data_IF_150872021120
#
_entry.id   IF_150872021120
#
_cell.length_a   1.000
_cell.length_b   1.000
_cell.length_c   1.000
_cell.angle_alpha   90.00
_cell.angle_beta   90.00
_cell.angle_gamma   90.00
#
_symmetry.space_group_name_H-M   'P 1'
#
loop_
_entity.id
_entity.type
_entity.pdbx_description
1 polymer ?
#
# COMPACT_ATOMS: atom_id res chain seq x y z
N UNK A 1 32.36 5.24 90.94
CA UNK A 1 31.66 3.86 90.68
C UNK A 1 31.02 4.51 89.97
N UNK A 2 30.32 4.12 88.36
CA UNK A 2 30.72 2.88 87.90
C UNK A 2 29.74 2.44 87.14
N UNK A 3 29.38 2.94 86.33
CA UNK A 3 28.59 2.47 85.29
C UNK A 3 28.61 2.93 83.45
N UNK A 4 29.22 1.59 82.88
CA UNK A 4 29.03 1.74 81.29
C UNK A 4 28.46 0.40 81.05
N UNK A 5 27.84 0.12 80.06
CA UNK A 5 27.21 1.13 78.71
C UNK A 5 25.52 0.60 78.29
N UNK A 6 24.76 0.83 77.27
CA UNK A 6 23.92 0.03 76.09
C UNK A 6 24.13 0.67 75.25
N UNK A 7 24.07 0.36 74.44
CA UNK A 7 24.38 0.10 72.37
C UNK A 7 22.99 0.00 71.99
N UNK A 8 22.68 1.30 71.41
CA UNK A 8 21.53 1.51 70.61
C UNK A 8 21.53 2.00 69.31
N UNK A 9 22.20 1.42 68.67
CA UNK A 9 22.27 1.91 66.52
C UNK A 9 21.81 3.17 66.15
N UNK A 10 22.92 3.52 65.78
CA UNK A 10 22.48 4.74 64.48
C UNK A 10 22.07 4.31 63.21
N UNK A 11 21.33 5.04 62.98
CA UNK A 11 20.89 5.21 61.03
C UNK A 11 21.57 6.74 60.84
N UNK A 12 22.16 7.38 60.03
CA UNK A 12 22.12 8.97 60.04
C UNK A 12 21.56 8.83 58.36
N UNK A 13 20.48 9.84 58.44
CA UNK A 13 19.95 10.57 57.46
C UNK A 13 21.21 11.04 55.91
N UNK A 14 19.91 11.52 55.08
CA UNK A 14 19.97 12.16 53.82
C UNK A 14 21.38 12.44 53.08
N UNK A 15 21.69 12.19 51.82
CA UNK A 15 22.29 13.46 51.36
C UNK A 15 21.77 13.65 49.93
N UNK A 16 21.59 14.70 49.95
CA UNK A 16 21.21 15.31 48.17
C UNK A 16 22.11 15.63 47.15
N UNK A 17 21.76 14.83 45.89
CA UNK A 17 22.90 15.19 44.76
C UNK A 17 22.56 14.98 43.84
N UNK A 18 22.32 16.39 42.88
CA UNK A 18 22.49 15.60 41.08
C UNK A 18 23.72 15.13 40.77
N UNK A 19 23.78 14.40 39.65
CA UNK A 19 24.68 14.23 38.87
C UNK A 19 23.90 13.82 37.46
N UNK A 20 24.41 15.43 36.58
CA UNK A 20 24.27 14.34 34.95
C UNK A 20 25.36 13.63 34.74
N UNK A 21 24.90 12.86 33.53
CA UNK A 21 26.05 12.03 32.92
C UNK A 21 25.43 11.68 31.47
N UNK A 22 25.77 12.29 30.21
CA UNK A 22 25.99 12.48 28.79
C UNK A 22 26.53 10.95 28.48
N UNK A 23 26.14 9.90 27.39
CA UNK A 23 26.05 9.62 26.84
C UNK A 23 25.86 9.38 25.48
N UNK A 24 27.24 9.61 25.01
CA UNK A 24 26.90 9.79 23.35
C UNK A 24 27.01 8.30 22.97
N UNK A 25 26.96 8.34 21.89
CA UNK A 25 26.73 6.59 20.69
C UNK A 25 27.91 6.27 20.29
N UNK A 26 28.21 4.82 20.50
CA UNK A 26 28.89 3.95 19.83
C UNK A 26 29.14 3.84 18.75
N UNK A 27 30.35 4.28 18.01
CA UNK A 27 30.46 4.28 16.73
C UNK A 27 30.86 2.61 16.33
N UNK A 28 30.20 1.95 15.93
CA UNK A 28 31.18 1.08 15.20
C UNK A 28 31.57 1.03 13.62
N UNK A 29 33.26 0.84 13.67
CA UNK A 29 33.61 0.95 12.48
C UNK A 29 34.12 -0.74 12.05
N UNK A 30 34.12 -1.12 11.11
CA UNK A 30 34.66 -2.52 10.76
C UNK A 30 35.27 -2.75 9.09
N UNK A 31 36.73 -3.01 8.51
CA UNK A 31 36.71 -2.66 7.32
C UNK A 31 36.89 -3.98 7.02
N UNK A 32 36.96 -4.32 6.02
CA UNK A 32 37.46 -5.76 4.92
C UNK A 32 38.17 -6.82 5.48
N UNK A 33 37.40 -7.31 4.24
CA UNK A 33 38.60 -8.72 3.78
C UNK A 33 38.18 -9.09 2.47
N UNK A 34 38.98 -9.70 1.76
CA UNK A 34 39.00 -10.22 0.19
C UNK A 34 38.92 -11.44 0.14
N UNK A 35 38.32 -12.28 -0.46
CA UNK A 35 38.72 -13.43 -1.46
C UNK A 35 38.66 -14.57 -0.40
N UNK A 36 38.16 -15.60 -2.20
CA UNK A 36 38.79 -17.56 -2.07
C UNK A 36 37.60 -18.20 -1.34
N UNK A 37 37.54 -18.92 -2.69
CA UNK A 37 36.53 -20.28 -2.32
C UNK A 37 37.72 -21.00 -1.76
N UNK A 38 37.12 -22.15 -0.95
CA UNK A 38 37.10 -23.84 -0.83
C UNK A 38 35.57 -24.40 -0.27
N UNK A 39 35.61 -25.89 -0.74
CA UNK A 39 34.53 -26.47 -0.90
C UNK A 39 35.04 -27.48 0.73
N UNK A 40 34.02 -27.25 1.82
CA UNK A 40 33.74 -28.55 2.67
C UNK A 40 32.31 -28.91 2.97
N UNK A 41 32.86 -29.88 1.84
CA UNK A 41 31.32 -30.67 2.73
C UNK A 41 31.17 -31.40 3.93
N UNK A 42 29.99 -31.13 4.98
CA UNK A 42 30.07 -31.34 6.43
C UNK A 42 28.54 -32.13 6.14
N UNK A 43 28.85 -33.68 6.08
CA UNK A 43 27.52 -34.20 6.44
C UNK A 43 27.34 -34.25 8.11
N UNK A 44 25.42 -33.43 7.75
CA UNK A 44 24.73 -34.69 8.84
C UNK A 44 23.60 -34.51 8.53
N UNK A 45 23.31 -35.93 9.16
CA UNK A 45 22.31 -37.07 9.72
C UNK A 45 20.95 -36.14 10.14
N UNK A 46 19.51 -36.19 9.28
CA UNK A 46 18.52 -35.95 9.37
C UNK A 46 17.83 -37.44 9.95
N UNK A 47 17.18 -37.87 10.70
CA UNK A 47 15.89 -38.99 11.17
C UNK A 47 14.90 -38.39 10.78
N UNK A 48 13.90 -38.74 9.82
CA UNK A 48 12.79 -39.05 9.94
C UNK A 48 12.06 -38.09 9.62
N UNK A 49 11.24 -38.10 7.69
CA UNK A 49 10.43 -37.61 7.20
C UNK A 49 10.43 -38.25 5.63
N UNK A 50 9.20 -38.87 5.95
CA UNK A 50 8.75 -39.37 4.47
C UNK A 50 8.49 -38.75 3.48
N UNK A 51 8.73 -38.38 2.28
CA UNK A 51 8.71 -38.07 1.22
C UNK A 51 6.92 -38.79 0.50
N UNK A 52 6.22 -37.83 0.91
CA UNK A 52 4.81 -38.34 -0.21
C UNK A 52 5.21 -37.69 -1.85
N UNK A 53 5.48 -38.39 -2.89
CA UNK A 53 5.13 -37.78 -4.07
C UNK A 53 3.57 -37.16 -4.79
N UNK A 54 3.44 -36.54 -4.83
CA UNK A 54 2.31 -35.95 -5.47
C UNK A 54 2.87 -35.33 -6.86
N UNK A 55 2.25 -35.92 -8.12
CA UNK A 55 2.07 -35.69 -9.58
C UNK A 55 1.35 -35.07 -9.90
N UNK A 56 0.80 -33.38 -10.40
CA UNK A 56 -0.18 -33.20 -10.50
C UNK A 56 0.06 -32.41 -11.72
N UNK A 57 -0.12 -33.10 -12.85
CA UNK A 57 -0.71 -32.63 -14.59
C UNK A 57 -0.55 -33.96 -15.40
N UNK A 58 -1.53 -34.37 -15.95
CA UNK A 58 -2.11 -33.54 -17.31
C UNK A 58 -3.56 -34.47 -16.99
N UNK A 59 -4.92 -33.27 -17.35
CA UNK A 59 -5.95 -34.19 -18.20
C UNK A 59 -5.92 -33.26 -19.52
N UNK A 60 -6.15 -33.78 -20.62
CA UNK A 60 -8.07 -33.33 -20.61
C UNK A 60 -8.46 -34.99 -22.05
N UNK A 61 -9.34 -35.54 -21.31
CA UNK A 61 -10.12 -36.31 -22.71
C UNK A 61 -11.66 -36.00 -22.27
N UNK A 62 -12.15 -34.73 -22.94
CA UNK A 62 -13.77 -34.95 -23.09
C UNK A 62 -14.55 -35.45 -23.68
N UNK A 63 -16.03 -35.34 -23.25
CA UNK A 63 -17.17 -36.05 -23.46
C UNK A 63 -17.76 -35.98 -25.08
N UNK A 64 -17.94 -36.99 -26.01
CA UNK A 64 -18.17 -37.16 -27.28
C UNK A 64 -19.85 -35.95 -27.30
N UNK A 65 -20.46 -35.66 -28.64
CA UNK A 65 -21.27 -35.41 -28.67
C UNK A 65 -22.35 -36.77 -29.78
N UNK A 66 -23.45 -37.08 -29.63
CA UNK A 66 -23.93 -37.89 -30.51
C UNK A 66 -24.61 -37.13 -31.76
N UNK A 67 -24.65 -37.86 -33.17
CA UNK A 67 -25.21 -37.69 -33.77
C UNK A 67 -27.07 -37.63 -34.31
N UNK A 68 -27.11 -36.60 -35.17
CA UNK A 68 -28.31 -36.26 -36.15
C UNK A 68 -29.60 -37.49 -36.32
N UNK A 69 -30.75 -36.95 -36.10
CA UNK A 69 -31.61 -38.25 -37.51
C UNK A 69 -33.34 -38.31 -36.83
N UNK A 70 -34.18 -37.05 -37.56
CA UNK A 70 -35.67 -37.58 -37.89
C UNK A 70 -35.80 -35.85 -38.68
N UNK A 71 -35.77 -36.71 -40.10
CA UNK A 71 -36.87 -36.93 -41.09
C UNK A 71 -38.46 -36.20 -41.10
N UNK A 72 -38.39 -35.53 -42.41
CA UNK A 72 -39.77 -34.81 -43.02
C UNK A 72 -40.61 -35.32 -42.93
N UNK A 73 -41.63 -34.62 -42.70
CA UNK A 73 -42.97 -34.55 -43.77
C UNK A 73 -43.69 -33.44 -44.34
N UNK A 74 -44.40 -33.97 -44.61
CA UNK A 74 -44.91 -32.63 -46.10
C UNK A 74 -46.08 -32.20 -45.99
N UNK A 75 -46.29 -31.29 -46.73
CA UNK A 75 -47.80 -30.90 -47.21
C UNK A 75 -48.58 -30.31 -46.56
N UNK A 76 -49.55 -28.83 -46.95
CA UNK A 76 -49.99 -28.44 -48.81
C UNK A 76 -50.26 -27.34 -48.73
N UNK A 77 -50.40 -26.84 -50.04
CA UNK A 77 -50.68 -25.50 -50.86
C UNK A 77 -52.10 -24.64 -50.93
N UNK A 78 -52.06 -23.62 -50.63
CA UNK A 78 -53.23 -22.74 -51.53
C UNK A 78 -52.95 -21.46 -50.60
N UNK A 79 -52.62 -20.15 -51.07
CA UNK A 79 -53.34 -19.68 -52.10
C UNK A 79 -53.58 -18.22 -51.99
N UNK A 80 -53.30 -17.57 -52.94
CA UNK A 80 -54.21 -15.82 -53.00
C UNK A 80 -53.75 -14.69 -52.76
N UNK A 81 -52.84 -13.76 -53.37
CA UNK A 81 -52.53 -12.53 -53.52
C UNK A 81 -53.68 -11.92 -54.40
N UNK A 82 -54.16 -10.96 -53.69
CA UNK A 82 -53.99 -9.90 -54.93
C UNK A 82 -53.37 -8.13 -54.14
N UNK A 83 -52.73 -7.30 -54.89
CA UNK A 83 -52.34 -6.53 -55.62
C UNK A 83 -52.62 -5.30 -55.23
N UNK A 84 -52.10 -4.37 -55.73
CA UNK A 84 -51.78 -2.74 -55.93
C UNK A 84 -51.91 -2.33 -54.45
N UNK A 85 -50.60 -1.39 -54.31
CA UNK A 85 -50.68 0.03 -55.05
C UNK A 85 -49.43 0.61 -54.11
N UNK A 86 -48.60 1.27 -54.98
CA UNK A 86 -47.92 3.11 -54.80
C UNK A 86 -48.30 3.70 -55.71
N UNK A 87 -48.95 4.50 -55.58
CA UNK A 87 -47.20 5.81 -55.22
C UNK A 87 -46.97 6.81 -54.47
N UNK A 88 -45.90 7.37 -54.14
CA UNK A 88 -45.74 8.73 -52.71
C UNK A 88 -46.04 9.93 -53.77
N UNK A 89 -47.39 10.33 -53.44
CA UNK A 89 -46.47 12.30 -53.52
C UNK A 89 -47.63 12.29 -52.51
N UNK A 90 -47.38 13.54 -51.65
CA UNK A 90 -47.77 14.37 -50.74
C UNK A 90 -46.79 14.89 -49.99
N UNK A 91 -45.66 16.39 -50.41
CA UNK A 91 -47.00 17.95 -50.16
C UNK A 91 -46.53 18.05 -48.25
N UNK A 92 -45.63 18.76 -48.33
CA UNK A 92 -45.25 18.95 -47.12
C UNK A 92 -46.56 20.26 -46.32
N UNK A 93 -46.46 19.78 -45.57
CA UNK A 93 -47.60 20.47 -44.31
C UNK A 93 -47.13 20.14 -42.90
N UNK A 94 -46.30 20.90 -42.06
CA UNK A 94 -46.62 21.59 -41.33
C UNK A 94 -46.31 20.52 -39.79
N UNK A 95 -45.80 20.06 -39.12
CA UNK A 95 -46.44 19.25 -37.47
C UNK A 95 -45.28 18.69 -37.03
N UNK A 96 -44.23 19.45 -36.67
CA UNK A 96 -43.54 19.52 -35.04
C UNK A 96 -43.00 18.09 -34.49
N UNK A 97 -42.72 17.55 -34.74
CA UNK A 97 -41.30 16.34 -33.86
C UNK A 97 -40.17 16.17 -34.55
N UNK A 98 -39.20 17.20 -34.64
CA UNK A 98 -38.01 16.81 -34.83
C UNK A 98 -37.26 16.71 -33.44
N UNK A 99 -37.27 15.83 -33.29
CA UNK A 99 -36.49 15.30 -31.34
C UNK A 99 -35.60 14.41 -32.14
N UNK A 100 -34.65 15.72 -32.06
CA UNK A 100 -32.59 15.59 -31.98
C UNK A 100 -32.69 14.35 -30.91
N UNK A 101 -32.54 13.23 -31.80
CA UNK A 101 -31.85 12.36 -31.23
C UNK A 101 -30.32 12.08 -30.91
N UNK A 102 -30.10 13.25 -30.40
CA UNK A 102 -28.50 12.86 -30.00
C UNK A 102 -28.37 11.60 -29.37
N UNK A 103 -27.74 10.83 -29.68
CA UNK A 103 -27.37 9.76 -28.90
C UNK A 103 -25.59 10.16 -28.31
N UNK A 104 -25.94 10.56 -27.04
CA UNK A 104 -24.98 11.14 -26.37
C UNK A 104 -23.69 9.87 -25.64
N UNK A 105 -23.11 9.43 -26.50
CA UNK A 105 -21.86 8.52 -27.11
C UNK A 105 -21.20 8.96 -25.16
N UNK A 106 -21.15 8.58 -23.78
CA UNK A 106 -20.77 8.81 -22.60
C UNK A 106 -19.44 8.30 -22.82
N UNK A 107 -17.88 8.45 -23.13
CA UNK A 107 -16.66 7.78 -23.15
C UNK A 107 -16.26 7.23 -22.01
N UNK A 108 -17.08 5.84 -21.74
CA UNK A 108 -16.73 5.10 -20.05
C UNK A 108 -15.07 5.35 -20.17
N UNK A 109 -14.78 6.79 -19.15
CA UNK A 109 -13.42 6.61 -19.21
C UNK A 109 -12.89 5.54 -18.11
N UNK A 110 -12.16 4.51 -18.51
CA UNK A 110 -11.44 3.37 -17.88
C UNK A 110 -10.46 4.40 -17.13
N UNK A 111 -10.87 4.85 -15.87
CA UNK A 111 -9.81 5.36 -14.58
C UNK A 111 -8.45 4.26 -14.65
N UNK A 112 -7.48 4.70 -15.39
CA UNK A 112 -6.05 4.05 -15.74
C UNK A 112 -5.64 3.94 -14.37
N UNK A 113 -5.64 2.88 -13.40
CA UNK A 113 -5.08 2.91 -12.30
C UNK A 113 -3.76 2.68 -12.46
N UNK A 114 -3.36 3.88 -11.79
CA UNK A 114 -1.93 4.97 -11.42
C UNK A 114 -1.24 3.18 -11.18
N UNK A 115 0.20 3.69 -12.05
CA UNK A 115 1.16 2.14 -11.24
C UNK A 115 1.76 2.95 -9.84
N UNK A 116 2.36 1.91 -8.96
CA UNK A 116 2.21 2.24 -8.13
C UNK A 116 3.82 3.31 -7.57
N UNK A 117 4.77 3.03 -8.42
CA UNK A 117 5.48 3.85 -8.27
C UNK A 117 5.13 5.11 -8.70
N UNK A 118 4.41 5.86 -10.26
CA UNK A 118 3.97 6.89 -10.22
C UNK A 118 2.72 7.23 -9.30
N UNK A 119 2.06 6.27 -8.21
CA UNK A 119 1.55 7.09 -7.38
C UNK A 119 2.20 7.38 -5.91
N UNK A 120 2.85 6.88 -6.18
CA UNK A 120 3.92 7.73 -4.60
C UNK A 120 4.75 8.60 -5.18
N UNK A 121 5.20 9.02 -6.73
CA UNK A 121 6.25 10.07 -6.85
C UNK A 121 5.11 11.36 -6.97
N UNK A 122 3.65 10.94 -7.12
CA UNK A 122 2.60 12.45 -7.41
C UNK A 122 2.31 12.34 -5.91
N UNK A 123 2.18 11.70 -5.17
CA UNK A 123 1.83 12.24 -4.26
C UNK A 123 2.97 12.67 -3.39
N UNK A 124 4.01 12.26 -3.47
CA UNK A 124 5.53 12.97 -2.94
C UNK A 124 5.38 14.28 -3.25
N UNK A 125 4.85 14.80 -4.43
CA UNK A 125 4.94 15.95 -5.59
C UNK A 125 3.95 17.23 -5.09
N UNK A 126 2.98 16.31 -4.50
CA UNK A 126 1.58 17.13 -3.89
C UNK A 126 1.92 17.23 -2.74
N UNK A 127 2.40 16.96 -1.71
CA UNK A 127 2.81 16.98 -0.26
C UNK A 127 4.08 18.05 -0.60
N UNK A 128 4.90 18.30 -1.06
CA UNK A 128 6.08 19.29 -1.65
C UNK A 128 5.63 19.88 -1.33
N UNK A 129 4.61 20.29 -2.58
CA UNK A 129 3.80 21.48 -3.12
C UNK A 129 3.11 22.05 -2.02
N UNK A 130 2.32 21.48 -1.01
CA UNK A 130 1.54 21.86 -0.13
C UNK A 130 2.40 22.78 0.43
N UNK A 131 3.50 21.98 1.14
CA UNK A 131 4.07 22.15 2.03
C UNK A 131 4.99 23.76 2.05
N UNK A 132 5.30 23.60 0.55
CA UNK A 132 5.75 25.04 -0.03
C UNK A 132 5.29 26.07 -0.32
N UNK A 133 3.97 25.87 -0.34
CA UNK A 133 2.51 27.09 -0.57
C UNK A 133 2.16 27.91 1.00
N UNK A 134 1.91 26.97 1.69
CA UNK A 134 2.06 27.16 2.77
C UNK A 134 2.87 27.56 4.21
N UNK A 135 3.25 28.88 4.47
CA UNK A 135 4.27 29.28 5.52
C UNK A 135 3.84 28.99 7.02
N UNK A 136 2.52 28.61 7.34
CA UNK A 136 2.21 27.88 8.63
C UNK A 136 3.10 26.85 9.25
N UNK A 137 2.80 25.70 7.76
CA UNK A 137 3.33 24.31 7.86
C UNK A 137 4.57 24.54 7.69
N UNK A 138 5.21 25.47 7.47
CA UNK A 138 7.24 25.70 7.29
C UNK A 138 7.14 26.13 8.75
N UNK A 139 6.44 26.79 9.29
CA UNK A 139 6.86 27.12 10.88
C UNK A 139 6.25 26.09 11.94
N UNK A 140 6.26 24.95 11.16
CA UNK A 140 5.88 23.79 11.89
C UNK A 140 4.22 23.80 12.87
N UNK A 141 3.66 24.21 12.27
CA UNK A 141 2.15 24.58 12.52
C UNK A 141 1.95 23.02 12.80
N UNK A 142 1.41 22.54 13.39
CA UNK A 142 0.95 20.82 13.68
C UNK A 142 -0.29 20.49 13.55
N UNK A 143 -1.59 21.31 13.78
CA UNK A 143 -2.56 21.57 13.33
C UNK A 143 -2.81 21.31 11.64
N UNK A 144 -2.19 22.24 11.06
CA UNK A 144 -1.63 22.44 9.48
C UNK A 144 -0.81 20.86 9.02
N UNK A 145 0.03 20.25 9.64
CA UNK A 145 0.35 19.46 9.51
C UNK A 145 -0.22 18.42 9.18
N UNK A 146 -0.83 18.24 10.73
CA UNK A 146 -1.73 17.18 10.44
C UNK A 146 -3.05 17.10 9.86
N UNK A 147 -3.58 18.00 9.23
CA UNK A 147 -4.30 18.54 8.03
C UNK A 147 -4.32 17.94 6.65
N UNK A 148 -2.70 18.37 6.67
CA UNK A 148 -1.34 17.55 5.02
C UNK A 148 -2.03 16.86 5.60
N UNK A 149 -1.45 16.02 6.03
CA UNK A 149 -0.98 14.28 6.56
C UNK A 149 -2.59 13.61 5.92
N UNK A 150 -3.58 14.42 7.00
CA UNK A 150 -4.93 13.51 7.20
C UNK A 150 -5.62 13.69 5.36
N UNK A 151 -5.34 14.56 4.77
CA UNK A 151 -6.05 15.02 3.78
C UNK A 151 -4.64 14.66 2.12
N UNK A 152 -4.32 14.34 2.32
CA UNK A 152 -2.79 13.93 0.97
C UNK A 152 -2.84 12.33 1.57
N UNK A 153 -1.97 12.30 2.53
CA UNK A 153 -1.60 11.32 2.76
C UNK A 153 -1.93 9.76 3.38
N UNK A 154 -2.83 10.05 4.30
CA UNK A 154 -3.66 8.96 4.70
C UNK A 154 -4.44 7.98 3.73
N UNK A 155 -5.34 8.88 2.79
CA UNK A 155 -5.68 8.15 1.86
C UNK A 155 -4.92 6.49 0.84
N UNK A 156 -3.86 7.34 1.16
CA UNK A 156 -3.04 6.31 0.25
C UNK A 156 -2.45 4.70 0.83
N UNK A 157 -2.52 5.02 2.40
CA UNK A 157 -1.95 4.25 3.42
C UNK A 157 -3.32 3.21 3.76
N UNK A 158 -2.93 2.08 3.99
CA UNK A 158 -3.58 0.94 4.73
C UNK A 158 -3.00 0.79 6.15
N UNK A 159 -3.72 2.12 6.93
CA UNK A 159 -2.88 1.74 8.36
C UNK A 159 -3.61 0.35 9.28
N UNK A 160 -4.42 -0.78 8.99
CA UNK A 160 -4.84 -1.55 9.63
C UNK A 160 -3.43 -2.34 8.80
N UNK A 161 -3.08 -2.34 7.99
CA UNK A 161 -2.28 -3.50 7.60
C UNK A 161 -0.81 -3.15 8.28
N UNK A 162 -0.49 -1.79 8.09
CA UNK A 162 0.70 -1.48 9.12
C UNK A 162 0.52 -1.73 10.13
N UNK A 163 -0.35 -1.56 10.91
CA UNK A 163 -0.61 -2.24 12.65
C UNK A 163 -0.36 -3.33 12.69
N UNK A 164 -1.26 -4.41 12.10
CA UNK A 164 -0.82 -5.41 11.45
C UNK A 164 0.13 -6.05 11.40
N UNK A 165 1.34 -5.56 10.53
CA UNK A 165 3.07 -5.70 10.14
C UNK A 165 3.82 -5.55 11.47
N UNK A 166 3.35 -4.42 12.44
CA UNK A 166 3.73 -4.05 13.60
C UNK A 166 3.51 -4.57 14.86
N UNK A 167 2.36 -5.18 15.18
CA UNK A 167 2.11 -5.70 15.77
C UNK A 167 2.46 -7.34 16.01
N UNK A 168 2.71 -8.13 14.74
CA UNK A 168 2.76 -9.54 14.24
C UNK A 168 1.63 -10.17 14.74
N UNK A 169 2.34 -11.49 15.74
CA UNK A 169 1.48 -12.41 16.18
C UNK A 169 0.56 -12.09 17.29
N UNK A 170 0.78 -10.66 17.50
CA UNK A 170 0.00 -9.85 18.52
C UNK A 170 -1.26 -9.33 17.78
N UNK A 171 -1.26 -9.47 16.75
CA UNK A 171 -2.17 -8.82 16.18
C UNK A 171 -3.66 -10.04 16.30
N UNK A 172 -3.78 -11.01 16.08
CA UNK A 172 -4.59 -12.12 16.24
C UNK A 172 -5.22 -12.07 17.72
N UNK A 173 -4.40 -11.81 18.46
CA UNK A 173 -4.98 -11.21 20.03
C UNK A 173 -6.28 -10.38 20.46
N UNK A 174 -5.42 -9.44 20.06
CA UNK A 174 -6.48 -8.68 19.99
C UNK A 174 -7.63 -8.50 19.39
N UNK A 175 -8.95 -8.04 20.35
CA UNK A 175 -10.06 -7.88 20.04
C UNK A 175 -10.38 -6.89 19.01
N UNK A 176 -11.66 -6.83 18.10
CA UNK A 176 -11.80 -5.84 17.03
C UNK A 176 -11.53 -4.56 17.63
N UNK A 177 -12.14 -4.36 18.75
CA UNK A 177 -12.36 -3.10 19.27
C UNK A 177 -10.93 -2.60 19.84
N UNK A 178 -9.64 -3.59 20.15
CA UNK A 178 -8.68 -3.41 20.65
C UNK A 178 -8.07 -3.12 19.33
N UNK A 179 -7.78 -4.10 18.61
CA UNK A 179 -7.52 -3.56 16.48
C UNK A 179 -7.85 -2.22 16.24
N UNK A 180 -9.19 -1.87 16.04
CA UNK A 180 -9.43 -0.50 16.21
C UNK A 180 -8.44 0.76 16.66
N UNK A 181 -8.54 0.67 18.48
CA UNK A 181 -7.85 1.65 19.18
C UNK A 181 -6.29 1.72 18.69
N UNK A 182 -6.12 0.29 18.62
CA UNK A 182 -4.58 0.25 18.30
C UNK A 182 -4.11 0.91 16.91
N UNK A 183 -4.71 0.98 15.81
CA UNK A 183 -4.41 1.38 14.75
C UNK A 183 -4.89 3.04 14.54
N UNK A 184 -5.44 3.42 15.13
CA UNK A 184 -6.06 4.87 15.45
C UNK A 184 -4.35 5.38 16.25
N UNK A 185 -4.45 4.71 17.20
CA UNK A 185 -3.04 5.36 18.13
C UNK A 185 -2.08 5.22 17.76
N UNK A 186 -1.84 4.20 16.93
CA UNK A 186 -0.94 3.77 16.18
C UNK A 186 -0.49 4.96 14.93
N UNK A 187 -1.64 5.18 14.07
CA UNK A 187 -1.74 6.06 12.89
C UNK A 187 -1.03 7.92 13.76
N UNK A 188 -1.68 8.25 15.06
CA UNK A 188 -1.78 9.13 15.53
C UNK A 188 0.04 9.33 16.08
N UNK A 189 0.42 8.81 16.41
CA UNK A 189 1.80 8.43 16.86
C UNK A 189 2.58 8.76 15.44
N UNK A 190 2.27 8.17 14.29
CA UNK A 190 3.17 8.34 13.06
C UNK A 190 3.15 9.88 12.39
N UNK A 191 1.84 10.22 12.87
CA UNK A 191 1.63 11.72 12.28
C UNK A 191 2.60 12.44 13.23
N UNK A 192 2.66 12.20 14.76
CA UNK A 192 2.78 13.42 15.38
C UNK A 192 4.98 13.16 15.56
N UNK A 193 5.33 11.93 15.14
CA UNK A 193 6.73 11.73 15.12
C UNK A 193 7.11 12.31 13.72
N UNK A 194 6.23 12.06 12.80
CA UNK A 194 7.19 12.60 11.61
C UNK A 194 6.80 14.18 10.98
N UNK A 195 5.90 14.46 11.52
CA UNK A 195 5.20 15.90 11.14
C UNK A 195 6.57 16.85 11.40
N UNK A 196 7.41 16.96 11.82
CA UNK A 196 8.19 17.63 12.02
C UNK A 196 9.61 17.47 11.09
N UNK A 197 9.48 15.97 10.30
CA UNK A 197 10.09 16.01 9.16
C UNK A 197 9.68 16.49 7.83
N UNK A 198 8.28 16.64 8.22
CA UNK A 198 7.74 17.30 6.80
C UNK A 198 7.63 18.58 7.03
N UNK A 199 7.59 19.53 8.07
CA UNK A 199 7.83 20.95 8.41
C UNK A 199 9.54 21.61 8.55
N UNK A 200 10.08 20.59 8.35
CA UNK A 200 11.66 20.63 8.07
C UNK A 200 12.05 20.15 6.69
N UNK A 201 11.11 20.45 5.71
CA UNK A 201 11.38 20.39 4.22
C UNK A 201 11.63 21.76 3.31
N UNK A 202 12.30 21.83 2.45
CA UNK A 202 12.73 23.43 1.65
C UNK A 202 13.08 22.64 0.48
N UNK A 203 14.41 22.68 0.26
CA UNK A 203 15.41 22.34 -0.75
C UNK A 203 15.68 20.95 -0.87
N UNK A 204 15.37 20.02 -0.44
CA UNK A 204 15.65 18.80 -0.57
C UNK A 204 15.16 17.99 -2.27
N UNK A 205 16.05 17.38 -3.06
CA UNK A 205 15.06 16.47 -4.09
C UNK A 205 14.87 15.03 -3.68
N UNK A 206 14.11 14.92 -4.32
CA UNK A 206 13.61 13.38 -4.30
C UNK A 206 13.68 12.22 -5.62
N UNK A 207 13.93 11.73 -5.74
CA UNK A 207 14.67 10.52 -6.74
C UNK A 207 14.22 9.33 -6.67
N UNK A 208 13.70 8.97 -7.91
CA UNK A 208 12.75 7.71 -7.45
C UNK A 208 13.83 6.63 -8.20
N UNK A 209 14.00 5.66 -7.73
CA UNK A 209 14.50 4.53 -8.35
C UNK A 209 13.58 3.56 -9.24
N UNK A 210 14.49 3.49 -10.52
CA UNK A 210 13.48 2.35 -11.20
C UNK A 210 12.74 1.51 -10.71
N UNK A 211 11.66 0.74 -10.58
CA UNK A 211 10.24 0.03 -9.71
C UNK A 211 10.82 -0.90 -10.64
N UNK A 212 10.81 -2.22 -10.14
CA UNK A 212 10.86 -3.73 -10.36
C UNK A 212 10.09 -4.59 -9.62
N UNK A 213 8.76 -4.81 -10.55
CA UNK A 213 7.97 -5.25 -10.77
C UNK A 213 7.52 -6.33 -11.84
N UNK A 214 7.26 -7.20 -11.46
CA UNK A 214 6.31 -8.22 -12.32
C UNK A 214 4.81 -8.11 -12.86
N UNK A 215 4.23 -8.38 -14.42
CA UNK A 215 3.04 -8.57 -13.91
C UNK A 215 2.24 -9.90 -13.32
N UNK A 216 1.30 -8.92 -12.38
CA UNK A 216 0.80 -10.14 -11.85
C UNK A 216 1.03 -9.68 -10.07
N UNK A 217 2.02 -9.12 -9.76
CA UNK A 217 2.91 -8.98 -8.25
C UNK A 217 1.53 -8.02 -7.87
N UNK A 218 1.75 -8.63 -6.49
CA UNK A 218 -0.08 -7.81 -5.66
C UNK A 218 0.75 -6.70 -4.52
N UNK A 219 2.15 -7.13 -4.96
CA UNK A 219 3.00 -6.80 -3.59
C UNK A 219 4.35 -6.01 -4.30
N UNK A 220 4.88 -4.77 -3.65
CA UNK A 220 5.75 -4.25 -4.54
C UNK A 220 6.61 -3.46 -3.51
N UNK A 221 8.10 -3.14 -3.95
CA UNK A 221 8.64 -1.89 -3.01
C UNK A 221 8.71 -0.94 -4.48
N UNK A 222 8.12 0.37 -3.82
CA UNK A 222 8.75 1.45 -4.35
C UNK A 222 10.25 1.91 -3.82
N UNK A 223 11.13 2.33 -4.23
CA UNK A 223 12.53 2.90 -3.81
C UNK A 223 12.40 4.54 -4.07
N UNK A 224 13.11 5.38 -2.78
CA UNK A 224 13.14 6.60 -3.01
C UNK A 224 14.68 7.22 -2.52
N UNK A 225 15.38 8.26 -2.79
CA UNK A 225 16.26 8.81 -2.12
C UNK A 225 16.00 10.26 -2.10
N UNK A 226 16.35 10.76 -0.91
CA UNK A 226 16.44 12.11 -0.55
C UNK A 226 17.76 12.91 -0.28
N UNK A 227 17.55 13.54 -1.48
CA UNK A 227 18.75 14.21 -1.56
C UNK A 227 18.73 15.90 -0.66
N UNK A 228 19.50 16.03 0.04
CA UNK A 228 19.88 17.35 0.59
C UNK A 228 21.86 17.56 0.40
N UNK A 229 21.70 18.91 0.22
CA UNK A 229 22.87 19.45 -0.35
C UNK A 229 23.72 19.28 1.01
N UNK A 230 25.41 18.85 0.55
CA UNK A 230 26.44 18.45 2.97
C UNK A 230 25.79 17.16 3.07
N UNK A 231 24.86 16.37 2.88
CA UNK A 231 24.41 15.05 3.67
C UNK A 231 24.08 13.97 2.75
N UNK A 232 24.26 12.70 3.56
CA UNK A 232 24.82 11.26 2.62
C UNK A 232 22.86 11.46 2.26
N UNK A 233 22.42 10.82 1.37
CA UNK A 233 21.21 10.82 0.68
C UNK A 233 20.55 9.72 1.81
N UNK A 234 18.94 10.46 2.14
CA UNK A 234 18.04 9.16 2.92
C UNK A 234 17.59 8.47 1.89
N UNK A 235 17.63 7.50 2.43
CA UNK A 235 16.95 5.75 1.25
C UNK A 235 15.40 6.02 2.01
N UNK A 236 13.97 5.77 1.55
CA UNK A 236 12.92 5.73 1.55
C UNK A 236 12.16 4.52 0.67
N UNK A 237 11.93 3.67 1.29
CA UNK A 237 11.48 2.63 0.45
C UNK A 237 9.99 1.89 1.29
N UNK A 238 8.68 2.40 -0.04
CA UNK A 238 7.36 2.52 0.53
C UNK A 238 6.95 0.69 -0.29
N UNK A 239 6.86 -0.41 1.07
CA UNK A 239 5.86 -1.54 0.87
C UNK A 239 4.53 -1.34 0.38
N UNK A 240 4.34 -1.44 -0.93
CA UNK A 240 2.56 -1.54 -1.05
C UNK A 240 1.98 -2.46 -1.91
N UNK A 241 0.93 -2.62 -1.39
CA UNK A 241 -0.15 -3.80 -2.05
C UNK A 241 -0.88 -3.54 -3.14
N UNK A 242 -1.53 -4.09 -3.81
CA UNK A 242 -2.47 -3.88 -4.72
C UNK A 242 -4.22 -4.54 -4.03
N UNK A 243 -4.65 -3.03 -3.70
CA UNK A 243 -5.99 -3.43 -3.10
C UNK A 243 -7.28 -3.33 -4.24
N UNK A 244 -8.28 -3.82 -4.23
CA UNK A 244 -9.79 -3.40 -4.97
C UNK A 244 -9.78 -2.02 -4.94
N UNK A 245 -9.38 -1.02 -4.46
CA UNK A 245 -9.33 0.41 -4.25
C UNK A 245 -8.08 0.91 -5.25
N UNK A 246 -6.96 0.20 -5.51
CA UNK A 246 -6.11 0.56 -6.04
C UNK A 246 -4.73 0.28 -5.31
N UNK A 247 -3.45 0.19 -5.70
CA UNK A 247 -2.33 0.55 -4.58
C UNK A 247 -1.84 1.41 -3.43
N UNK A 248 -1.80 0.46 -2.33
CA UNK A 248 -1.97 1.34 -1.07
C UNK A 248 -0.33 1.18 -0.32
N UNK A 249 -0.24 2.27 0.26
CA UNK A 249 1.03 1.94 0.99
C UNK A 249 0.96 0.99 2.36
N UNK A 250 1.84 -0.12 2.75
CA UNK A 250 1.36 -0.44 4.18
C UNK A 250 2.61 -0.28 5.09
N UNK A 251 3.46 -0.20 4.63
CA UNK A 251 5.15 0.00 5.11
C UNK A 251 6.15 1.34 4.45
N UNK A 252 6.93 1.50 5.11
CA UNK A 252 7.92 3.11 4.86
C UNK A 252 9.01 2.81 5.98
#
# INVERSE_FOLDING_TARGET
>A
MGRKPDRGRIRPGACVGACAEAAAPARASAAAAHAGGKRHAIHLLEPGGTRVCVDRNSDPSGPQIPHSGRLRERAAVRGGQPDRQRPQELEMKSGLFSFLLISVFVPLASAQEASPDALVKKLSEDVVAAIRQDKDIQAGDADKISALVEAKILPHFDFRRTTQVAMGVNWRRASADQQERLTSEFKRLLVRTYSGALASYRDQIIEFKPLRASPGDSEVTVRSQVKQSGAEPITIDYAMEKTASGWKIFDV
#
